data_IF_826102176472
#
_entry.id   IF_826102176472
#
_cell.length_a   1.000
_cell.length_b   1.000
_cell.length_c   1.000
_cell.angle_alpha   90.00
_cell.angle_beta   90.00
_cell.angle_gamma   90.00
#
_symmetry.space_group_name_H-M   'P 1'
#
loop_
_entity.id
_entity.type
_entity.pdbx_description
1 polymer ?
#
# COMPACT_ATOMS: atom_id res chain seq x y z
N UNK A 1 -69.78 -14.03 -3.76
CA UNK A 1 -68.85 -14.88 -3.48
C UNK A 1 -67.95 -14.55 -4.29
N UNK A 2 -67.79 -14.04 -5.94
CA UNK A 2 -66.70 -14.06 -6.56
C UNK A 2 -66.17 -12.20 -6.65
N UNK A 3 -66.90 -11.52 -6.27
CA UNK A 3 -66.70 -10.13 -6.01
C UNK A 3 -65.07 -9.76 -5.13
N UNK A 4 -65.78 -10.25 -3.90
CA UNK A 4 -64.66 -10.27 -2.50
C UNK A 4 -63.55 -10.99 -3.15
N UNK A 5 -63.43 -11.98 -3.85
CA UNK A 5 -61.76 -12.47 -4.28
C UNK A 5 -61.23 -12.24 -5.10
N UNK A 6 -61.94 -11.35 -6.09
CA UNK A 6 -61.25 -10.64 -6.76
C UNK A 6 -60.34 -9.34 -6.49
N UNK A 7 -61.31 -8.38 -5.44
CA UNK A 7 -60.49 -7.26 -4.47
C UNK A 7 -60.01 -8.04 -3.24
N UNK A 8 -59.91 -8.68 -2.72
CA UNK A 8 -58.82 -9.41 -2.22
C UNK A 8 -57.67 -9.40 -2.85
N UNK A 9 -57.64 -10.01 -4.32
CA UNK A 9 -56.50 -10.30 -4.84
C UNK A 9 -55.46 -9.22 -5.37
N UNK A 10 -56.75 -8.09 -6.06
CA UNK A 10 -56.29 -6.51 -6.50
C UNK A 10 -55.28 -5.92 -5.30
N UNK A 11 -56.07 -6.15 -4.06
CA UNK A 11 -55.20 -5.69 -2.85
C UNK A 11 -53.91 -5.98 -2.77
N UNK A 12 -53.85 -7.58 -2.90
CA UNK A 12 -52.58 -8.03 -2.53
C UNK A 12 -51.44 -7.71 -3.74
N UNK A 13 -52.21 -7.49 -4.61
CA UNK A 13 -51.24 -6.99 -6.03
C UNK A 13 -50.94 -5.62 -5.97
N UNK A 14 -51.93 -4.66 -5.26
CA UNK A 14 -51.65 -3.39 -5.13
C UNK A 14 -50.26 -3.13 -3.94
N UNK A 15 -50.57 -3.86 -2.84
CA UNK A 15 -49.27 -4.45 -1.94
C UNK A 15 -48.15 -4.63 -2.32
N UNK A 16 -47.86 -5.49 -3.16
CA UNK A 16 -46.70 -5.76 -3.73
C UNK A 16 -46.22 -4.86 -4.80
N UNK A 17 -47.31 -4.12 -5.74
CA UNK A 17 -46.39 -3.20 -6.47
C UNK A 17 -46.51 -1.79 -5.70
N UNK A 18 -47.22 -1.25 -4.71
CA UNK A 18 -47.21 -0.41 -4.15
C UNK A 18 -45.72 -0.09 -2.89
N UNK A 19 -45.37 -1.33 -3.20
CA UNK A 19 -43.95 -1.02 -1.66
C UNK A 19 -43.00 -0.25 -2.84
N UNK A 20 -43.10 1.64 -1.96
CA UNK A 20 -41.86 2.29 -2.68
C UNK A 20 -40.96 1.08 -1.95
N UNK A 21 -40.13 0.98 -2.40
CA UNK A 21 -38.67 0.28 -1.40
C UNK A 21 -38.31 1.44 -0.86
N UNK A 22 -38.57 1.05 0.53
CA UNK A 22 -37.54 2.17 1.46
C UNK A 22 -35.79 2.58 0.99
N UNK A 23 -35.71 3.28 0.96
CA UNK A 23 -34.43 4.46 0.25
C UNK A 23 -33.64 3.52 0.94
N UNK A 24 -32.76 2.92 1.44
CA UNK A 24 -31.76 2.58 2.60
C UNK A 24 -31.23 4.12 2.86
N UNK A 25 -31.61 4.76 3.52
CA UNK A 25 -30.75 6.11 3.91
C UNK A 25 -28.94 5.82 3.93
N UNK A 26 -28.24 6.37 2.95
CA UNK A 26 -26.99 5.90 2.64
C UNK A 26 -26.13 6.00 4.08
N UNK A 27 -26.17 4.84 5.26
CA UNK A 27 -25.56 4.56 6.49
C UNK A 27 -23.96 4.94 5.76
N UNK A 28 -23.69 6.64 5.74
CA UNK A 28 -21.97 6.73 6.31
C UNK A 28 -21.34 5.83 6.85
N UNK A 29 -21.19 4.83 6.25
CA UNK A 29 -19.85 4.07 6.48
C UNK A 29 -18.54 5.26 6.78
N UNK A 30 -17.90 5.17 8.10
CA UNK A 30 -16.95 6.20 8.40
C UNK A 30 -15.65 5.49 7.90
N UNK A 31 -15.73 5.75 6.69
CA UNK A 31 -14.04 5.41 5.53
C UNK A 31 -12.94 6.37 6.06
N UNK A 32 -12.52 5.38 7.36
CA UNK A 32 -11.32 5.94 7.82
C UNK A 32 -10.25 6.09 7.14
N UNK A 33 -10.50 7.20 6.03
CA UNK A 33 -9.86 7.74 5.40
C UNK A 33 -8.88 8.31 6.21
N UNK A 34 -7.66 8.24 7.12
CA UNK A 34 -6.79 8.69 7.26
C UNK A 34 -5.22 8.07 6.71
N UNK A 35 -5.63 7.96 5.60
CA UNK A 35 -3.88 8.15 4.69
C UNK A 35 -3.85 9.90 4.49
N UNK A 36 -3.12 10.41 5.60
CA UNK A 36 -2.52 11.68 5.28
C UNK A 36 -2.22 11.70 3.86
N UNK A 37 -2.64 12.34 2.48
CA UNK A 37 -2.07 12.38 1.70
C UNK A 37 0.29 13.03 1.89
N UNK A 38 0.76 12.30 1.05
CA UNK A 38 1.90 12.69 1.37
C UNK A 38 2.24 14.15 0.95
N UNK A 39 3.00 14.49 2.62
CA UNK A 39 3.00 16.53 2.09
C UNK A 39 4.47 16.73 0.74
N UNK A 40 3.55 17.38 0.06
CA UNK A 40 4.61 18.38 -1.22
C UNK A 40 5.06 18.95 -0.01
N UNK A 41 6.35 18.35 0.22
CA UNK A 41 7.37 19.25 1.39
C UNK A 41 8.24 19.77 -0.54
N UNK A 42 8.67 21.09 -0.72
CA UNK A 42 9.29 21.54 -1.10
C UNK A 42 10.67 21.97 -0.40
N UNK A 43 11.77 21.26 -0.43
CA UNK A 43 12.96 21.53 0.45
C UNK A 43 13.88 21.88 -1.00
N UNK A 44 14.22 22.89 -0.60
CA UNK A 44 15.39 23.76 -1.45
C UNK A 44 16.80 23.13 -1.07
N UNK A 45 17.56 22.50 -1.86
CA UNK A 45 18.94 22.10 -1.63
C UNK A 45 19.77 22.37 -2.61
N UNK A 46 20.73 23.26 -1.87
CA UNK A 46 21.66 24.14 -2.64
C UNK A 46 22.41 23.29 -3.49
N UNK A 47 23.02 24.11 -4.41
CA UNK A 47 24.02 23.28 -5.38
C UNK A 47 25.48 22.57 -5.37
N UNK A 48 25.54 21.69 -6.00
CA UNK A 48 26.68 20.46 -5.55
C UNK A 48 28.59 21.19 -5.39
N UNK A 49 28.95 20.34 -5.42
CA UNK A 49 30.72 20.38 -5.87
C UNK A 49 31.15 18.88 -6.00
N UNK A 50 31.55 18.42 -6.85
CA UNK A 50 32.02 16.83 -6.84
C UNK A 50 33.09 16.96 -6.34
N UNK A 51 33.45 15.16 -5.79
CA UNK A 51 34.62 14.69 -4.97
C UNK A 51 34.31 14.03 -3.92
N UNK A 52 33.22 13.74 -3.13
CA UNK A 52 33.14 13.63 -1.80
C UNK A 52 32.19 12.16 -1.58
N UNK A 53 33.16 11.34 -1.01
CA UNK A 53 32.61 9.78 -0.74
C UNK A 53 31.07 10.68 0.56
N UNK A 54 29.94 10.27 0.15
CA UNK A 54 28.87 10.21 0.87
C UNK A 54 28.77 9.68 2.59
N UNK A 55 29.54 10.51 3.82
CA UNK A 55 27.79 10.07 5.03
C UNK A 55 26.85 10.68 4.22
N UNK A 56 25.76 9.80 4.37
CA UNK A 56 24.49 10.47 4.41
C UNK A 56 24.34 11.59 4.74
N UNK A 57 23.45 12.37 5.39
CA UNK A 57 22.83 13.32 5.80
C UNK A 57 22.31 12.59 7.39
N UNK A 58 22.60 13.14 8.52
CA UNK A 58 22.59 12.65 9.81
C UNK A 58 21.00 12.02 9.88
N UNK A 59 20.47 10.93 9.87
CA UNK A 59 19.51 10.17 10.05
C UNK A 59 18.73 10.63 11.29
N UNK A 60 17.89 11.62 11.39
CA UNK A 60 17.84 11.84 12.82
C UNK A 60 17.32 10.68 13.73
N UNK A 61 17.87 11.30 14.72
CA UNK A 61 17.88 9.42 16.04
C UNK A 61 16.99 9.74 15.95
N UNK A 62 16.81 8.76 16.48
CA UNK A 62 15.27 8.01 17.06
C UNK A 62 14.82 8.97 17.98
N UNK A 63 15.94 9.45 18.89
CA UNK A 63 14.79 10.22 20.02
C UNK A 63 14.49 11.55 19.52
N UNK A 64 15.74 12.21 18.19
CA UNK A 64 15.53 13.29 17.92
C UNK A 64 13.99 13.33 17.14
N UNK A 65 13.67 12.59 16.49
CA UNK A 65 12.56 12.30 15.73
C UNK A 65 11.00 12.13 16.74
N UNK A 66 11.49 11.28 18.05
CA UNK A 66 10.47 10.91 18.82
C UNK A 66 10.22 12.24 19.66
N UNK A 67 11.24 12.95 19.91
CA UNK A 67 11.29 14.58 20.39
C UNK A 67 10.52 15.40 19.16
N UNK A 68 10.23 15.81 18.31
CA UNK A 68 9.71 16.13 17.31
C UNK A 68 8.47 15.43 17.03
N UNK A 69 8.19 14.12 17.03
CA UNK A 69 6.73 14.10 16.99
C UNK A 69 5.68 14.29 18.24
N UNK A 70 6.37 14.29 19.33
CA UNK A 70 6.00 14.57 20.81
C UNK A 70 5.85 16.28 20.67
N UNK A 71 6.53 17.17 20.35
CA UNK A 71 6.20 18.39 19.89
C UNK A 71 5.01 18.92 18.59
N UNK A 72 5.43 17.94 17.94
CA UNK A 72 3.89 17.57 16.67
C UNK A 72 2.28 17.79 17.38
N UNK A 73 2.25 16.72 17.60
CA UNK A 73 1.23 15.93 18.36
C UNK A 73 0.43 16.60 19.63
N UNK A 74 1.69 16.86 20.43
CA UNK A 74 1.29 17.45 21.98
C UNK A 74 0.99 15.88 22.44
N UNK A 75 1.83 14.74 22.29
CA UNK A 75 1.18 13.08 23.10
C UNK A 75 2.96 12.68 22.89
N UNK A 76 2.48 11.25 23.94
CA UNK A 76 3.89 10.92 23.59
C UNK A 76 4.02 9.81 22.69
N UNK A 77 4.86 9.84 21.29
CA UNK A 77 4.75 8.85 20.53
C UNK A 77 5.01 7.05 20.81
N UNK A 78 4.27 6.42 19.75
CA UNK A 78 4.82 4.77 20.20
C UNK A 78 6.12 4.94 19.61
N UNK A 79 7.08 4.02 19.92
CA UNK A 79 8.47 3.56 18.77
C UNK A 79 7.98 2.93 17.91
N UNK A 80 6.08 2.64 16.99
CA UNK A 80 6.14 2.15 16.06
C UNK A 80 6.05 3.56 15.47
N UNK A 81 5.17 4.90 15.83
CA UNK A 81 5.28 5.72 15.21
C UNK A 81 6.38 6.79 14.81
N UNK A 82 7.40 6.63 15.81
CA UNK A 82 8.94 7.19 15.54
C UNK A 82 9.55 6.74 14.30
N UNK A 83 9.48 5.17 13.94
CA UNK A 83 9.63 4.05 13.42
C UNK A 83 9.32 4.96 11.89
N UNK A 84 8.37 4.68 11.52
CA UNK A 84 6.80 4.69 11.04
C UNK A 84 7.77 6.61 10.00
N UNK A 85 7.57 7.13 11.18
CA UNK A 85 8.19 8.78 10.32
C UNK A 85 8.96 8.41 10.00
N UNK A 86 10.20 8.35 10.78
CA UNK A 86 11.71 7.98 10.12
C UNK A 86 11.60 6.92 8.43
N UNK A 87 10.59 6.04 8.20
CA UNK A 87 10.24 5.01 7.15
C UNK A 87 9.93 6.17 5.98
N UNK A 88 9.09 6.93 6.36
CA UNK A 88 8.41 7.48 5.56
C UNK A 88 9.58 9.08 5.06
N UNK A 89 10.53 9.35 5.58
CA UNK A 89 11.91 10.50 5.23
C UNK A 89 12.91 9.31 4.36
N UNK A 90 13.15 8.40 4.91
CA UNK A 90 13.84 7.32 4.46
C UNK A 90 13.32 6.70 2.34
N UNK A 91 11.97 6.62 2.60
CA UNK A 91 11.54 6.23 1.39
C UNK A 91 11.62 7.21 0.38
N UNK A 92 11.70 8.72 0.95
CA UNK A 92 11.38 10.24 0.35
C UNK A 92 13.02 10.10 -0.43
N UNK A 93 13.63 9.78 0.64
CA UNK A 93 15.57 9.65 0.27
C UNK A 93 15.52 8.86 -0.86
N UNK A 94 15.44 7.49 -1.01
CA UNK A 94 15.82 6.15 -1.99
C UNK A 94 14.86 6.69 -2.94
N UNK A 95 13.38 6.94 -3.27
CA UNK A 95 13.09 7.55 -4.57
C UNK A 95 13.75 8.60 -5.00
N UNK A 96 14.47 9.55 -4.44
CA UNK A 96 14.96 10.47 -4.76
C UNK A 96 16.66 10.42 -5.24
N UNK A 97 17.46 9.68 -5.18
CA UNK A 97 18.43 8.34 -5.35
C UNK A 97 18.27 7.22 -6.29
N UNK A 98 16.99 7.07 -6.39
CA UNK A 98 16.70 6.25 -7.34
C UNK A 98 17.37 4.15 -7.11
N UNK A 99 17.24 4.40 -5.23
CA UNK A 99 17.12 3.33 -4.74
C UNK A 99 16.10 2.41 -4.29
N UNK A 100 15.81 1.83 -5.25
CA UNK A 100 14.16 0.84 -5.47
C UNK A 100 14.18 -0.42 -4.50
N UNK A 101 15.40 -0.83 -4.61
CA UNK A 101 15.44 -1.97 -3.56
C UNK A 101 15.60 -1.62 -2.19
N UNK A 102 15.85 -0.63 -1.88
CA UNK A 102 15.97 0.02 -0.27
C UNK A 102 14.84 0.52 0.03
N UNK A 103 13.78 1.29 -0.70
CA UNK A 103 12.09 1.46 -1.19
C UNK A 103 11.27 0.99 -0.78
N UNK A 104 11.87 -0.98 -1.48
CA UNK A 104 10.96 -1.54 -1.11
C UNK A 104 11.36 -2.31 0.27
N UNK A 105 12.64 -1.95 0.90
CA UNK A 105 12.86 -2.36 2.11
C UNK A 105 12.21 -1.73 3.19
N UNK A 106 11.77 -0.43 3.07
CA UNK A 106 11.42 0.40 3.91
C UNK A 106 9.58 0.03 3.84
N UNK A 107 9.41 0.01 2.81
CA UNK A 107 7.70 -0.90 2.85
C UNK A 107 7.94 -1.97 3.72
N UNK A 108 8.32 -2.82 3.46
CA UNK A 108 8.64 -3.82 4.23
C UNK A 108 8.80 -3.46 5.89
N UNK A 109 9.16 -3.23 6.38
CA UNK A 109 9.49 -2.75 7.84
C UNK A 109 8.28 -2.25 7.72
N UNK A 110 7.41 -1.33 6.95
CA UNK A 110 6.29 -0.83 7.80
C UNK A 110 5.30 -1.67 7.77
N UNK A 111 5.15 -3.03 6.97
CA UNK A 111 4.41 -4.11 7.16
C UNK A 111 4.65 -4.54 8.30
N UNK A 112 5.88 -4.79 8.66
CA UNK A 112 6.37 -5.53 10.00
C UNK A 112 5.71 -4.71 10.96
N UNK A 113 6.06 -3.41 11.26
CA UNK A 113 5.49 -2.47 11.95
C UNK A 113 3.65 -2.49 12.03
N UNK A 114 3.03 -2.99 11.28
CA UNK A 114 1.94 -2.70 11.06
C UNK A 114 1.47 -4.00 11.72
N UNK A 115 2.18 -5.26 11.10
CA UNK A 115 2.25 -6.60 11.74
C UNK A 115 2.27 -7.03 13.18
N UNK A 116 3.30 -6.15 13.60
CA UNK A 116 3.38 -6.45 15.55
C UNK A 116 2.35 -5.56 16.09
N UNK A 117 1.61 -4.60 15.29
CA UNK A 117 0.72 -3.46 16.00
C UNK A 117 -0.86 -3.90 15.79
N UNK A 118 -0.89 -5.72 15.57
CA UNK A 118 -2.00 -6.04 15.01
C UNK A 118 -2.91 -5.38 14.36
N UNK A 119 -2.11 -4.90 13.32
CA UNK A 119 -3.02 -4.07 12.22
C UNK A 119 -3.00 -5.14 10.96
N UNK A 120 -3.19 -6.13 11.08
CA UNK A 120 -3.39 -7.22 10.18
C UNK A 120 -4.01 -6.84 8.54
N UNK A 121 -4.87 -6.88 8.43
CA UNK A 121 -5.30 -6.22 6.70
C UNK A 121 -4.45 -4.94 6.25
N UNK A 122 -3.81 -4.29 6.99
CA UNK A 122 -3.02 -2.53 6.37
C UNK A 122 -1.42 -3.65 6.70
N UNK A 123 -1.17 -4.05 7.29
CA UNK A 123 -0.03 -5.37 7.05
C UNK A 123 -0.07 -6.13 5.86
N UNK A 124 -0.94 -6.65 5.95
CA UNK A 124 -1.23 -7.30 4.58
C UNK A 124 -1.14 -6.64 2.99
N UNK A 125 -1.66 -5.09 3.21
CA UNK A 125 -1.25 -4.21 2.51
C UNK A 125 -0.31 -4.19 2.00
N UNK A 126 0.55 -3.39 2.85
CA UNK A 126 2.10 -3.52 2.87
C UNK A 126 2.42 -4.50 1.90
N UNK A 127 2.84 -6.06 2.75
CA UNK A 127 3.21 -6.85 2.28
C UNK A 127 2.92 -6.91 0.96
N UNK A 128 1.76 -6.75 0.26
CA UNK A 128 1.59 -6.69 -1.30
C UNK A 128 1.69 -5.69 -2.45
N UNK A 129 1.90 -4.50 -1.80
CA UNK A 129 3.43 -3.29 -2.26
C UNK A 129 4.80 -3.99 -2.38
N UNK A 130 5.04 -4.72 -1.35
CA UNK A 130 6.65 -5.30 -1.47
C UNK A 130 6.94 -6.24 -2.28
N UNK A 131 5.53 -7.37 -2.25
CA UNK A 131 5.72 -8.25 -3.75
C UNK A 131 5.16 -7.69 -5.29
N UNK A 132 4.54 -6.54 -5.17
CA UNK A 132 4.42 -5.61 -6.24
C UNK A 132 5.64 -5.31 -7.00
N UNK A 133 6.38 -4.66 -5.70
CA UNK A 133 7.65 -4.34 -6.34
C UNK A 133 8.60 -5.61 -6.73
N UNK A 134 8.57 -6.63 -5.97
CA UNK A 134 9.58 -7.41 -6.17
C UNK A 134 9.33 -8.18 -7.93
N UNK A 135 7.61 -8.69 -7.96
CA UNK A 135 7.49 -8.77 -9.31
C UNK A 135 7.51 -7.54 -10.50
N UNK A 136 8.36 -6.32 -10.25
CA UNK A 136 8.88 -5.53 -11.04
C UNK A 136 10.49 -5.66 -11.26
N UNK A 137 10.94 -5.86 -10.22
CA UNK A 137 12.37 -6.45 -10.30
C UNK A 137 13.26 -5.02 -9.64
N UNK A 138 13.38 -4.39 -9.18
CA UNK A 138 13.63 -2.88 -8.22
C UNK A 138 14.97 -3.02 -8.46
N UNK A 139 15.61 -2.23 -9.09
CA UNK A 139 16.93 -1.76 -8.92
C UNK A 139 17.71 -0.51 -8.46
N UNK A 140 18.78 -0.67 -7.41
CA UNK A 140 19.69 0.42 -6.83
C UNK A 140 20.60 0.93 -8.32
N UNK A 141 19.82 2.15 -8.61
CA UNK A 141 20.68 2.86 -10.12
C UNK A 141 21.51 4.00 -9.27
N UNK A 142 21.24 4.52 -8.29
CA UNK A 142 21.81 5.70 -7.30
C UNK A 142 21.80 7.05 -8.38
N UNK A 143 21.44 6.70 -9.70
CA UNK A 143 21.62 7.88 -10.58
C UNK A 143 20.28 8.35 -11.04
N UNK A 144 19.98 9.64 -11.38
CA UNK A 144 18.44 10.14 -12.47
C UNK A 144 18.82 10.67 -13.51
N UNK A 145 19.83 10.27 -14.05
CA UNK A 145 20.02 10.62 -15.41
C UNK A 145 19.00 9.67 -16.51
N UNK A 146 18.77 10.43 -17.25
CA UNK A 146 17.70 9.96 -18.57
C UNK A 146 18.54 8.56 -19.24
N UNK A 147 19.60 9.01 -19.76
CA UNK A 147 20.03 8.07 -20.86
C UNK A 147 21.06 6.64 -20.15
N UNK A 148 21.29 7.54 -18.67
CA UNK A 148 21.63 6.03 -17.80
C UNK A 148 20.44 5.09 -17.68
N UNK A 149 19.19 5.86 -16.97
CA UNK A 149 18.01 4.97 -16.99
C UNK A 149 17.19 4.26 -18.14
N UNK A 150 17.72 4.76 -19.08
CA UNK A 150 17.19 3.98 -20.79
C UNK A 150 17.88 2.96 -20.94
N UNK A 151 19.38 2.94 -20.66
CA UNK A 151 20.41 1.58 -20.88
C UNK A 151 20.10 0.57 -18.98
N UNK A 152 20.01 1.23 -18.25
CA UNK A 152 19.70 0.61 -16.85
C UNK A 152 18.39 1.47 -15.92
N UNK A 153 17.09 0.34 -16.56
CA UNK A 153 15.90 1.09 -15.99
C UNK A 153 15.45 0.61 -14.27
N UNK A 154 15.10 1.40 -13.55
CA UNK A 154 14.78 1.03 -12.27
C UNK A 154 14.10 0.06 -12.09
N UNK A 155 13.56 -0.20 -12.79
CA UNK A 155 12.40 -1.71 -12.99
C UNK A 155 12.41 -2.58 -14.23
N UNK A 156 13.43 -4.11 -13.48
CA UNK A 156 13.57 -4.86 -15.08
C UNK A 156 12.99 -6.51 -14.38
N UNK A 157 11.66 -6.12 -15.23
CA UNK A 157 11.23 -8.02 -15.01
C UNK A 157 11.55 -9.40 -15.17
N UNK A 158 13.20 -8.59 -16.08
CA UNK A 158 13.52 -10.07 -15.73
C UNK A 158 14.27 -10.72 -15.01
N UNK A 159 14.85 -9.43 -13.56
CA UNK A 159 14.82 -9.53 -12.36
C UNK A 159 13.87 -9.81 -11.68
N UNK A 160 13.18 -10.36 -11.52
CA UNK A 160 12.16 -10.97 -10.75
C UNK A 160 12.92 -11.20 -9.57
N UNK A 161 12.62 -11.11 -8.22
CA UNK A 161 12.87 -12.41 -6.68
C UNK A 161 11.66 -11.56 -6.12
N UNK A 162 10.61 -12.57 -5.74
CA UNK A 162 9.61 -12.95 -4.54
C UNK A 162 10.82 -13.11 -3.52
N UNK A 163 10.56 -12.22 -1.92
CA UNK A 163 11.09 -12.97 -0.55
C UNK A 163 10.54 -13.74 -0.42
N UNK A 164 10.70 -15.21 -0.26
CA UNK A 164 10.11 -16.21 0.89
C UNK A 164 9.68 -15.70 1.65
N UNK A 165 9.98 -14.77 2.49
CA UNK A 165 9.48 -15.00 3.48
C UNK A 165 8.30 -14.01 3.37
N UNK A 166 8.14 -12.97 2.81
CA UNK A 166 6.88 -11.92 2.03
C UNK A 166 6.01 -12.96 2.03
N UNK A 167 6.39 -14.02 1.40
CA UNK A 167 5.31 -14.76 1.20
C UNK A 167 4.43 -15.73 1.48
N UNK A 168 5.36 -16.29 2.81
CA UNK A 168 5.11 -16.99 3.99
C UNK A 168 4.30 -16.16 4.60
N UNK A 169 4.62 -14.32 5.02
CA UNK A 169 3.68 -13.58 5.67
C UNK A 169 2.79 -13.31 5.17
N UNK A 170 2.55 -13.36 3.90
CA UNK A 170 0.86 -13.30 3.39
C UNK A 170 0.18 -14.56 2.95
N UNK A 171 0.73 -15.94 3.27
CA UNK A 171 -0.38 -16.84 3.69
C UNK A 171 -0.51 -16.98 4.64
N UNK A 172 0.21 -16.72 5.73
CA UNK A 172 -0.16 -16.96 7.37
C UNK A 172 -1.26 -15.78 7.44
N UNK A 173 -0.75 -14.33 6.68
CA UNK A 173 -2.08 -13.28 7.19
C UNK A 173 -3.53 -13.45 6.51
N UNK A 174 -3.43 -13.86 5.66
CA UNK A 174 -4.47 -14.31 4.71
C UNK A 174 -5.39 -15.36 5.24
N UNK A 175 -4.77 -16.58 5.95
CA UNK A 175 -4.70 -17.46 6.84
C UNK A 175 -5.70 -16.81 8.23
N UNK A 176 -5.01 -16.26 8.92
CA UNK A 176 -5.53 -15.36 10.00
C UNK A 176 -6.50 -14.51 9.89
N UNK A 177 -6.60 -13.88 8.31
CA UNK A 177 -7.72 -12.92 8.65
C UNK A 177 -9.37 -13.09 7.43
N UNK A 178 -8.81 -14.97 7.12
CA UNK A 178 -9.77 -15.89 6.97
C UNK A 178 -10.14 -14.96 5.68
N UNK A 179 -9.39 -14.78 4.94
CA UNK A 179 -9.34 -14.22 3.45
C UNK A 179 -9.51 -15.40 2.33
N UNK A 180 -10.49 -15.81 1.41
CA UNK A 180 -10.38 -16.24 0.06
C UNK A 180 -9.29 -15.38 -0.41
N UNK A 181 -8.64 -16.42 -1.45
CA UNK A 181 -7.86 -15.96 -2.88
C UNK A 181 -8.86 -15.02 -3.71
N UNK A 182 -10.32 -14.56 -3.68
CA UNK A 182 -10.42 -13.53 -4.46
C UNK A 182 -10.83 -11.85 -3.63
N UNK A 183 -10.67 -12.24 -2.04
CA UNK A 183 -10.53 -11.44 -1.61
C UNK A 183 -9.07 -10.57 -1.37
N UNK A 184 -8.26 -11.69 -1.20
CA UNK A 184 -6.98 -11.69 -1.34
C UNK A 184 -6.47 -10.54 -2.62
N UNK A 185 -7.14 -11.17 -4.11
CA UNK A 185 -7.05 -10.50 -4.93
C UNK A 185 -7.22 -8.92 -5.14
N UNK A 186 -8.59 -8.93 -4.46
CA UNK A 186 -8.92 -7.52 -5.02
C UNK A 186 -8.52 -6.77 -3.77
N UNK A 187 -7.42 -6.91 -2.70
CA UNK A 187 -6.52 -6.11 -1.76
C UNK A 187 -5.49 -5.57 -2.92
N UNK A 188 -4.92 -6.89 -3.49
CA UNK A 188 -3.78 -6.62 -3.66
C UNK A 188 -3.73 -5.64 -5.22
N UNK A 189 -4.74 -5.84 -6.47
CA UNK A 189 -5.02 -5.20 -7.23
C UNK A 189 -5.16 -4.04 -6.77
N UNK A 190 -6.05 -3.36 -5.81
CA UNK A 190 -6.30 -1.88 -5.13
C UNK A 190 -4.98 -1.47 -4.78
N UNK A 191 -3.89 -2.10 -4.26
CA UNK A 191 -2.93 -1.58 -4.24
C UNK A 191 -1.88 -1.52 -4.91
N UNK A 192 -1.97 -2.22 -5.62
CA UNK A 192 -0.75 -2.62 -6.76
C UNK A 192 -1.15 -1.62 -7.89
N UNK A 193 -2.82 -1.10 -8.65
CA UNK A 193 -3.12 -0.40 -9.90
C UNK A 193 -2.39 0.77 -8.93
N UNK A 194 -2.85 1.25 -7.75
CA UNK A 194 -2.18 2.52 -7.14
C UNK A 194 -0.43 2.65 -7.66
N UNK A 195 -0.38 1.52 -6.87
CA UNK A 195 1.98 1.91 -6.96
C UNK A 195 1.70 2.02 -8.62
N UNK A 196 1.46 1.19 -10.00
CA UNK A 196 1.38 0.76 -11.15
C UNK A 196 1.37 2.64 -12.06
N UNK A 197 0.37 3.05 -11.67
CA UNK A 197 0.11 4.40 -12.11
C UNK A 197 1.46 5.72 -11.24
N UNK A 198 1.52 5.40 -10.47
CA UNK A 198 2.26 6.12 -9.61
C UNK A 198 4.07 6.16 -9.94
N UNK A 199 4.09 4.87 -9.93
CA UNK A 199 5.82 4.48 -10.35
C UNK A 199 5.97 4.62 -11.84
N UNK A 200 4.75 4.04 -12.79
CA UNK A 200 5.16 3.62 -13.85
C UNK A 200 5.57 2.72 -14.02
N UNK A 201 5.36 1.57 -13.56
CA UNK A 201 5.61 0.18 -13.33
C UNK A 201 5.42 -0.58 -14.43
N UNK A 202 6.32 -1.73 -14.68
CA UNK A 202 6.17 -2.21 -16.43
C UNK A 202 5.72 -3.75 -16.31
N UNK A 203 5.04 -4.16 -14.92
CA UNK A 203 4.16 -5.14 -15.08
C UNK A 203 2.90 -4.65 -14.56
N UNK A 204 1.79 -5.08 -15.17
CA UNK A 204 0.50 -4.63 -15.12
C UNK A 204 -0.15 -5.29 -13.66
N UNK A 205 -1.19 -4.96 -13.05
CA UNK A 205 -1.11 -5.64 -11.79
C UNK A 205 -2.19 -6.68 -11.77
N UNK A 206 -2.88 -7.15 -13.11
CA UNK A 206 -3.69 -8.22 -13.09
C UNK A 206 -2.37 -9.77 -13.28
N UNK A 207 -1.14 -9.08 -14.23
CA UNK A 207 -0.48 -9.80 -14.64
C UNK A 207 0.22 -10.71 -13.32
N UNK A 208 0.72 -9.48 -13.11
CA UNK A 208 1.25 -9.70 -11.19
C UNK A 208 0.94 -10.69 -10.16
N UNK A 209 -0.31 -10.24 -10.33
CA UNK A 209 -1.42 -11.10 -9.19
C UNK A 209 -0.97 -12.66 -9.30
N UNK A 210 -1.58 -13.28 -11.28
CA UNK A 210 -1.80 -14.33 -11.45
C UNK A 210 0.20 -14.81 -11.43
N UNK A 211 1.11 -14.27 -10.83
CA UNK A 211 2.44 -14.04 -10.79
C UNK A 211 2.70 -14.98 -9.48
N UNK A 212 1.89 -13.76 -8.61
CA UNK A 212 1.70 -14.21 -6.51
C UNK A 212 1.35 -15.12 -6.35
N UNK A 213 0.15 -15.57 -7.24
CA UNK A 213 -1.25 -16.39 -6.63
C UNK A 213 -0.21 -17.97 -6.58
N UNK A 214 0.58 -18.15 -8.43
CA UNK A 214 1.32 -19.21 -8.88
C UNK A 214 2.10 -19.75 -7.00
N UNK A 215 3.30 -18.38 -6.51
CA UNK A 215 4.20 -18.27 -5.92
C UNK A 215 2.70 -18.89 -4.49
N UNK A 216 1.93 -18.62 -4.25
CA UNK A 216 1.19 -18.26 -3.11
C UNK A 216 0.05 -19.81 -3.04
N UNK A 217 0.57 -20.52 -3.55
CA UNK A 217 0.08 -22.13 -3.98
C UNK A 217 1.03 -22.76 -3.72
N UNK A 218 2.43 -22.70 -3.84
CA UNK A 218 3.81 -23.85 -3.29
C UNK A 218 3.57 -24.38 -1.78
#
# INVERSE_FOLDING_TARGET
>A
MELLFILFFLAILWFFFNKKTPTKKAEKNPSNNNSAPLPKIIIDYGKRKPGQRKQGPPVDTFEAEKERLRQKFETEPSDGDVKWSLLNKSIAMHVKEQQWGLYRNDLFDMAEILRKESKGLRALDKYFEVCYLDLNGPNNIGISDPDILAEFPPFSPDNIFLAPFVTDRIKRLTKELSLDFDKAKSRFIKVASGMEKRLKLPVNSDIAWEQLRAELQK
#
